data_IF_616671052561
#
_entry.id   IF_616671052561
#
_cell.length_a   1.000
_cell.length_b   1.000
_cell.length_c   1.000
_cell.angle_alpha   90.00
_cell.angle_beta   90.00
_cell.angle_gamma   90.00
#
_symmetry.space_group_name_H-M   'P 1'
#
loop_
_entity.id
_entity.type
_entity.pdbx_description
1 polymer ?
#
# COMPACT_ATOMS: atom_id res chain seq x y z
N UNK A 1 3.66 1.75 0.65
CA UNK A 1 3.16 0.84 1.33
C UNK A 1 1.48 0.83 0.59
N UNK A 2 1.02 -0.44 0.51
CA UNK A 2 -0.35 -0.93 -0.39
C UNK A 2 -1.17 -1.56 0.52
N UNK A 3 -2.13 -0.92 0.66
CA UNK A 3 -3.34 -1.84 1.61
C UNK A 3 -3.53 -3.39 1.01
N UNK A 4 -3.71 -4.53 2.12
CA UNK A 4 -3.58 -5.45 1.38
C UNK A 4 -5.04 -5.98 1.57
N UNK A 5 -6.36 -4.90 1.76
CA UNK A 5 -7.31 -5.43 1.29
C UNK A 5 -8.26 -5.49 2.66
N UNK A 6 -7.45 -5.93 3.53
CA UNK A 6 -8.11 -6.42 4.71
C UNK A 6 -8.10 -5.05 5.82
N UNK A 7 -9.49 -5.13 6.97
CA UNK A 7 -9.67 -4.09 7.65
C UNK A 7 -10.57 -4.17 8.87
N UNK A 8 -10.03 -4.72 9.68
CA UNK A 8 -10.53 -4.98 10.91
C UNK A 8 -10.73 -3.65 12.30
N UNK A 9 -12.48 -3.96 12.40
CA UNK A 9 -12.55 -2.94 13.66
C UNK A 9 -12.79 -3.86 14.82
N UNK A 10 -11.76 -3.77 16.17
CA UNK A 10 -11.97 -4.45 17.27
C UNK A 10 -12.52 -3.59 18.40
N UNK A 11 -13.55 -4.17 19.23
CA UNK A 11 -14.11 -3.61 20.09
C UNK A 11 -13.96 -4.67 21.08
N UNK A 12 -13.45 -4.13 22.61
CA UNK A 12 -13.11 -4.68 23.86
C UNK A 12 -14.11 -4.39 24.73
N UNK A 13 -14.76 -5.02 25.57
CA UNK A 13 -15.15 -4.79 26.92
C UNK A 13 -14.35 -4.76 27.83
N UNK A 14 -15.01 -4.03 28.67
CA UNK A 14 -14.10 -3.44 29.92
C UNK A 14 -13.43 -4.78 31.02
N UNK A 15 -14.02 -6.13 30.53
CA UNK A 15 -13.51 -7.22 31.18
C UNK A 15 -12.07 -7.89 31.20
N UNK A 16 -12.29 -7.06 29.88
CA UNK A 16 -10.42 -7.64 29.43
C UNK A 16 -9.05 -6.17 29.94
N UNK A 17 -10.06 -5.43 30.67
CA UNK A 17 -8.86 -4.51 31.59
C UNK A 17 -7.58 -5.36 31.34
N UNK A 18 -6.74 -4.17 30.64
CA UNK A 18 -4.94 -4.67 30.48
C UNK A 18 -4.29 -5.67 29.76
N UNK A 19 -5.46 -6.25 29.75
CA UNK A 19 -4.82 -7.85 28.53
C UNK A 19 -4.41 -7.18 27.25
N UNK A 20 -3.09 -8.14 26.79
CA UNK A 20 -2.61 -8.32 26.02
C UNK A 20 -3.14 -9.54 24.73
N UNK A 21 -3.97 -9.20 24.26
CA UNK A 21 -4.92 -9.74 22.76
C UNK A 21 -4.12 -10.29 21.56
N UNK A 22 -3.73 -11.63 21.64
CA UNK A 22 -2.70 -11.93 20.22
C UNK A 22 -3.65 -11.98 19.27
N UNK A 23 -3.95 -11.33 18.09
CA UNK A 23 -4.55 -11.49 16.85
C UNK A 23 -3.86 -12.93 15.71
N UNK A 24 -4.23 -13.09 14.67
CA UNK A 24 -4.32 -13.63 13.69
C UNK A 24 -5.36 -13.34 12.73
N UNK A 25 -4.64 -13.14 11.74
CA UNK A 25 -5.47 -13.15 10.38
C UNK A 25 -5.04 -13.51 9.79
N UNK A 26 -5.40 -14.31 8.68
CA UNK A 26 -5.51 -15.44 8.04
C UNK A 26 -5.68 -14.59 6.34
N UNK A 27 -4.51 -14.95 5.39
CA UNK A 27 -4.90 -14.07 4.12
C UNK A 27 -4.39 -15.45 3.37
N UNK A 28 -5.53 -14.92 1.84
CA UNK A 28 -4.81 -15.88 1.03
C UNK A 28 -3.83 -15.44 -0.43
N UNK A 29 -2.67 -15.99 -0.23
CA UNK A 29 -2.05 -14.80 -1.02
C UNK A 29 -2.17 -14.85 -2.57
N UNK A 30 -2.96 -16.26 -2.90
CA UNK A 30 -4.05 -15.04 -4.65
C UNK A 30 -4.67 -14.03 -4.26
N UNK A 31 -5.72 -13.76 -3.48
CA UNK A 31 -6.30 -12.96 -3.27
C UNK A 31 -5.70 -11.31 -2.74
N UNK A 32 -4.16 -11.48 -2.70
CA UNK A 32 -3.29 -10.36 -2.53
C UNK A 32 -3.29 -9.38 -3.60
N UNK A 33 -3.45 -8.25 -3.54
CA UNK A 33 -3.30 -7.08 -4.77
C UNK A 33 -1.77 -7.24 -5.19
N UNK A 34 -1.73 -7.27 -7.03
CA UNK A 34 -0.74 -7.54 -7.28
C UNK A 34 0.31 -6.81 -7.15
N UNK A 35 1.46 -7.49 -7.22
CA UNK A 35 3.02 -6.79 -6.54
C UNK A 35 3.13 -6.37 -5.09
N UNK A 36 1.85 -6.62 -3.87
CA UNK A 36 2.05 -6.85 -2.65
C UNK A 36 3.05 -7.97 -2.31
N UNK A 37 4.21 -7.86 -1.48
CA UNK A 37 5.08 -8.97 -1.25
C UNK A 37 4.34 -9.56 0.23
N UNK A 38 4.08 -11.07 0.38
CA UNK A 38 3.64 -11.31 1.13
C UNK A 38 4.30 -11.30 2.65
N UNK A 39 5.51 -11.66 2.45
CA UNK A 39 6.73 -11.11 3.89
C UNK A 39 6.48 -9.49 4.83
N UNK A 40 6.26 -8.66 4.05
CA UNK A 40 6.22 -7.63 4.19
C UNK A 40 4.73 -7.16 4.63
N UNK A 41 3.84 -8.03 4.75
CA UNK A 41 2.76 -7.94 5.49
C UNK A 41 2.69 -7.42 6.87
N UNK A 42 1.78 -6.28 7.39
CA UNK A 42 1.99 -5.69 9.00
C UNK A 42 0.41 -5.42 8.80
N UNK A 43 0.54 -5.26 10.18
CA UNK A 43 -1.11 -4.83 11.10
C UNK A 43 -0.56 -3.78 11.58
N UNK A 44 -1.24 -2.70 11.08
CA UNK A 44 -1.33 -0.76 11.41
C UNK A 44 -2.82 -0.69 12.19
N UNK A 45 -2.53 0.08 13.07
CA UNK A 45 -3.59 0.67 13.54
C UNK A 45 -3.88 2.07 13.34
N UNK A 46 -5.16 2.53 13.15
CA UNK A 46 -5.57 3.51 12.92
C UNK A 46 -5.83 4.36 14.55
N UNK A 47 -4.83 5.48 14.24
CA UNK A 47 -5.05 6.96 15.64
C UNK A 47 -5.41 7.88 15.34
N UNK A 48 -5.68 8.75 16.45
CA UNK A 48 -5.48 10.30 16.08
C UNK A 48 -4.17 10.44 16.46
N UNK A 49 -3.37 11.09 15.86
CA UNK A 49 -1.84 11.90 16.42
C UNK A 49 -2.37 13.25 17.00
N UNK A 50 -1.74 13.97 18.22
CA UNK A 50 -2.32 14.94 18.83
C UNK A 50 -1.59 16.08 18.58
N UNK A 51 -0.13 15.50 18.14
CA UNK A 51 0.81 16.07 17.73
C UNK A 51 0.62 17.00 16.26
N UNK A 52 -0.10 16.19 15.56
CA UNK A 52 -0.31 16.58 14.18
C UNK A 52 -1.51 16.67 13.69
N UNK A 53 -2.62 17.05 14.58
CA UNK A 53 -4.02 17.08 14.54
C UNK A 53 -4.62 16.17 13.26
N UNK A 54 -4.33 15.02 13.17
CA UNK A 54 -4.76 14.39 12.34
C UNK A 54 -4.53 12.55 12.50
N UNK A 55 -5.56 12.20 12.10
CA UNK A 55 -5.61 10.33 12.04
C UNK A 55 -4.24 10.02 11.11
N UNK A 56 -3.83 8.90 11.29
CA UNK A 56 -2.72 8.08 10.75
C UNK A 56 -2.90 6.50 11.34
N UNK A 57 -2.15 5.96 10.05
CA UNK A 57 -1.73 4.69 10.54
C UNK A 57 -0.51 4.12 11.39
N UNK A 58 -0.34 3.60 12.29
CA UNK A 58 0.52 3.29 13.64
C UNK A 58 0.94 1.80 13.27
N UNK A 59 2.55 1.45 12.86
CA UNK A 59 2.90 0.42 12.92
C UNK A 59 2.95 -0.25 14.38
N UNK A 60 2.25 -1.41 15.02
CA UNK A 60 2.05 -2.14 15.52
C UNK A 60 3.88 -2.90 15.96
N UNK A 61 4.36 -2.76 17.54
CA UNK A 61 5.72 -2.97 17.67
C UNK A 61 5.59 -4.79 17.48
N UNK A 62 4.88 -5.19 18.21
CA UNK A 62 4.99 -7.00 18.10
C UNK A 62 4.13 -7.58 16.90
N UNK A 63 4.27 -7.57 15.93
CA UNK A 63 3.73 -8.63 14.84
C UNK A 63 4.92 -9.67 14.00
N UNK A 64 4.21 -10.09 13.29
CA UNK A 64 4.78 -10.95 11.91
C UNK A 64 3.80 -11.91 11.58
N UNK A 65 4.35 -12.40 10.00
CA UNK A 65 3.49 -12.76 9.31
C UNK A 65 4.43 -14.69 9.46
N UNK A 66 3.47 -15.41 9.09
CA UNK A 66 3.72 -17.11 9.50
C UNK A 66 3.27 -17.45 7.52
N UNK A 67 4.53 -17.64 6.80
CA UNK A 67 4.33 -17.68 5.31
C UNK A 67 3.48 -19.16 4.80
N UNK A 68 4.00 -19.88 6.13
CA UNK A 68 3.72 -21.72 5.58
C UNK A 68 1.73 -21.29 6.59
N UNK A 69 1.67 -21.34 7.44
CA UNK A 69 0.06 -21.34 7.89
C UNK A 69 -0.58 -20.20 6.93
N UNK A 70 -0.26 -19.08 6.29
CA UNK A 70 -0.83 -17.85 5.72
C UNK A 70 -1.64 -16.88 6.55
N UNK A 71 -1.29 -16.34 7.59
CA UNK A 71 -1.50 -16.00 8.71
C UNK A 71 -0.45 -14.15 9.09
N UNK A 72 -0.88 -13.61 9.12
CA UNK A 72 -0.40 -12.22 9.67
C UNK A 72 -0.54 -12.20 11.53
N UNK A 73 0.15 -12.14 12.27
CA UNK A 73 -0.60 -11.83 13.49
C UNK A 73 0.28 -10.76 14.61
N UNK A 74 -0.55 -9.79 15.39
CA UNK A 74 -0.09 -8.94 16.17
C UNK A 74 -0.30 -8.97 17.44
N UNK A 75 0.66 -8.23 18.53
CA UNK A 75 -0.24 -8.47 20.12
C UNK A 75 -0.60 -7.15 20.20
N UNK A 76 -2.04 -7.31 20.57
CA UNK A 76 -2.90 -5.55 21.00
C UNK A 76 -2.64 -5.34 22.61
N UNK A 77 -2.50 -4.42 22.93
CA UNK A 77 -2.61 -3.41 24.54
C UNK A 77 -4.06 -2.30 23.78
N UNK A 78 -4.15 -1.89 22.46
CA UNK A 78 -5.32 -0.83 22.77
C UNK A 78 -6.26 -1.39 21.54
N UNK A 79 -7.70 -1.37 21.37
CA UNK A 79 -8.15 -1.25 20.21
C UNK A 79 -9.04 -0.74 19.96
N UNK A 80 -9.19 -0.39 18.28
CA UNK A 80 -9.16 0.36 17.64
C UNK A 80 -9.42 -0.24 16.30
N UNK A 81 -9.69 0.94 14.84
CA UNK A 81 -9.78 -0.28 13.49
C UNK A 81 -8.40 -0.20 13.14
N UNK A 82 -7.81 -1.66 12.85
CA UNK A 82 -6.56 -1.59 12.09
C UNK A 82 -6.69 -1.97 10.52
N UNK A 83 -5.71 -2.48 10.24
CA UNK A 83 -5.65 -2.84 8.68
C UNK A 83 -4.35 -3.15 7.92
N UNK A 84 -4.21 -4.10 7.10
CA UNK A 84 -3.27 -5.06 6.61
C UNK A 84 -2.46 -4.19 5.60
N UNK A 85 -1.54 -3.60 5.42
CA UNK A 85 -0.11 -3.62 4.85
C UNK A 85 0.91 -4.17 4.44
N UNK A 86 1.52 -3.54 3.11
CA UNK A 86 2.10 -4.75 2.40
C UNK A 86 3.21 -3.22 1.50
N UNK A 87 4.78 -3.80 1.15
CA UNK A 87 5.07 -3.49 0.57
C UNK A 87 5.29 -3.65 -0.85
N UNK A 88 4.69 -3.26 -2.28
CA UNK A 88 4.52 -3.53 -3.07
C UNK A 88 6.32 -3.26 -3.91
N UNK A 89 6.42 -4.40 -4.79
CA UNK A 89 7.22 -4.43 -6.04
C UNK A 89 6.39 -3.16 -7.33
N UNK A 90 7.70 -2.16 -7.68
CA UNK A 90 7.13 -1.46 -9.02
C UNK A 90 7.18 -2.27 -9.68
N UNK A 91 5.94 -2.91 -10.62
CA UNK A 91 5.82 -3.56 -11.50
C UNK A 91 6.50 -3.13 -12.45
N UNK A 92 7.22 -3.56 -13.13
CA UNK A 92 7.84 -3.37 -14.56
C UNK A 92 7.37 -2.64 -15.18
N UNK A 93 7.92 -1.37 -15.98
CA UNK A 93 6.82 -0.85 -16.35
C UNK A 93 6.22 -1.60 -18.16
N UNK A 94 5.01 -1.58 -18.35
CA UNK A 94 4.37 -2.36 -19.07
C UNK A 94 4.96 -1.78 -20.67
N UNK A 95 5.49 -1.89 -21.65
CA UNK A 95 5.40 -2.33 -23.25
C UNK A 95 4.74 -1.18 -24.01
N UNK A 96 3.38 -0.83 -23.28
CA UNK A 96 2.26 0.54 -23.25
C UNK A 96 2.79 1.45 -22.70
N UNK A 97 3.42 1.83 -21.87
CA UNK A 97 3.79 2.80 -21.45
C UNK A 97 5.17 3.50 -22.15
N UNK A 98 6.04 2.91 -22.45
CA UNK A 98 7.52 2.78 -23.58
C UNK A 98 6.55 3.40 -25.25
N UNK A 99 5.50 2.85 -25.84
CA UNK A 99 4.89 3.15 -27.09
C UNK A 99 4.36 4.30 -26.64
N UNK A 100 3.54 4.92 -25.67
CA UNK A 100 3.00 6.47 -25.43
C UNK A 100 4.53 7.56 -25.24
N UNK A 101 5.39 6.52 -24.22
CA UNK A 101 6.90 7.99 -25.01
C UNK A 101 7.11 7.86 -25.87
N UNK A 102 7.22 7.21 -26.74
CA UNK A 102 8.00 7.04 -27.96
C UNK A 102 6.51 8.30 -28.74
N UNK A 103 5.27 8.02 -28.40
CA UNK A 103 4.45 8.70 -29.70
C UNK A 103 4.55 10.07 -29.41
N UNK A 104 4.68 10.36 -27.96
CA UNK A 104 4.94 11.94 -27.76
C UNK A 104 6.04 12.80 -27.99
N UNK A 105 7.26 11.76 -27.93
CA UNK A 105 8.33 12.16 -28.92
C UNK A 105 8.47 12.62 -30.32
N UNK A 106 7.92 11.48 -30.83
CA UNK A 106 7.66 11.86 -32.47
C UNK A 106 6.13 12.93 -33.15
N UNK A 107 5.62 13.21 -31.48
CA UNK A 107 4.73 14.63 -31.91
C UNK A 107 5.36 15.48 -31.54
N UNK A 108 6.26 15.61 -30.53
CA UNK A 108 7.57 16.31 -30.36
C UNK A 108 8.12 17.21 -31.64
N UNK A 109 8.49 16.64 -31.49
CA UNK A 109 9.78 16.17 -33.03
C UNK A 109 8.63 16.51 -34.55
N UNK A 110 7.85 15.87 -34.74
CA UNK A 110 6.81 16.71 -36.00
C UNK A 110 6.90 18.35 -35.74
N UNK A 111 5.76 18.60 -34.33
CA UNK A 111 5.18 19.93 -33.99
C UNK A 111 6.80 21.30 -34.49
N UNK A 112 8.10 20.62 -33.91
CA UNK A 112 9.09 21.43 -33.85
C UNK A 112 9.41 20.96 -35.42
N UNK A 113 9.44 20.42 -36.14
CA UNK A 113 9.99 20.14 -37.88
C UNK A 113 8.79 21.15 -38.55
N UNK A 114 7.42 21.07 -38.24
CA UNK A 114 6.32 21.84 -38.98
C UNK A 114 6.97 23.32 -38.58
N UNK A 115 6.63 23.73 -37.08
CA UNK A 115 7.16 25.07 -36.65
C UNK A 115 8.29 25.92 -37.63
N UNK A 116 9.50 24.79 -37.35
CA UNK A 116 11.00 25.42 -38.16
C UNK A 116 10.75 25.37 -40.01
N UNK A 117 9.89 24.92 -40.01
CA UNK A 117 9.59 25.23 -41.90
C UNK A 117 8.63 26.20 -42.20
N UNK A 118 8.02 26.64 -40.96
CA UNK A 118 7.33 28.27 -41.30
C UNK A 118 7.91 28.81 -41.28
N UNK A 119 9.22 29.09 -40.35
CA UNK A 119 9.92 30.21 -39.99
C UNK A 119 11.32 30.40 -41.59
N UNK A 120 11.01 29.38 -42.04
CA UNK A 120 12.31 29.35 -43.28
C UNK A 120 11.66 29.77 -44.30
N UNK A 121 10.11 29.60 -44.31
CA UNK A 121 9.36 30.11 -45.59
C UNK A 121 8.54 31.63 -45.40
N UNK A 122 9.11 32.19 -44.70
CA UNK A 122 9.05 34.29 -44.38
C UNK A 122 10.13 34.53 -44.91
#
# INVERSE_FOLDING_TARGET
MVPGGIYLRLLRTDNFADSTVRIQVSFNPENLPLGVKTDSLKLYRYTFNEDTDSWEWVELPRQGVNLEEHYVWAELSEFSTFGIFGETEELPKTSGQLFSYLLAMLIVAMTYFLLRRRLISN
#
